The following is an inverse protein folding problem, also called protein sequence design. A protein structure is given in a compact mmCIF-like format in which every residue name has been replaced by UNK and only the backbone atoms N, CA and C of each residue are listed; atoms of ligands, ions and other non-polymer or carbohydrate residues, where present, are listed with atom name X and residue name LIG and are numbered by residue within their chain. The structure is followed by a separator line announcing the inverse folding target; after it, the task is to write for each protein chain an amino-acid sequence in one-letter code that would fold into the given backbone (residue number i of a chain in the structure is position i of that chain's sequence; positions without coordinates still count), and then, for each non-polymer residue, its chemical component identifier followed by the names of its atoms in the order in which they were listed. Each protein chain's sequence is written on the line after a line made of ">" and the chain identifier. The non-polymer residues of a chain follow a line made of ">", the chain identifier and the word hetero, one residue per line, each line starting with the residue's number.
data_IF_102569143036
#
_entry.id   IF_102569143036
#
_cell.length_a   1.000
_cell.length_b   1.000
_cell.length_c   1.000
_cell.angle_alpha   90.00
_cell.angle_beta   90.00
_cell.angle_gamma   90.00
#
_symmetry.space_group_name_H-M   'P 1'
#
loop_
_entity.id
_entity.type
_entity.pdbx_description
1 polymer ?
#
# COMPACT_ATOMS: atom_id res chain seq x y z
N UNK A 1 2.98 16.95 -2.13
CA UNK A 1 2.35 15.47 -1.98
C UNK A 1 1.40 15.92 -1.28
N UNK A 2 -0.16 15.42 -1.75
CA UNK A 2 -1.28 15.87 -0.83
C UNK A 2 -1.30 14.39 0.11
N UNK A 3 -2.59 14.58 0.99
CA UNK A 3 -2.24 13.54 2.22
C UNK A 3 -2.64 12.16 1.01
N UNK A 4 -3.57 12.22 0.33
CA UNK A 4 -4.22 10.81 -0.67
C UNK A 4 -2.87 10.44 -1.16
N UNK A 5 -2.16 11.05 -2.12
CA UNK A 5 -0.74 11.07 -2.44
C UNK A 5 0.09 9.75 -1.48
N UNK A 6 0.17 10.73 0.01
CA UNK A 6 0.92 10.38 1.12
C UNK A 6 0.32 8.91 1.58
N UNK A 7 -0.32 8.64 1.61
CA UNK A 7 -1.47 7.48 2.10
C UNK A 7 -1.13 6.61 1.06
N UNK A 8 -1.22 6.74 -0.18
CA UNK A 8 -1.17 5.43 -1.18
C UNK A 8 0.01 5.14 -1.45
N UNK A 9 0.47 5.97 -1.24
CA UNK A 9 2.32 5.72 -0.86
C UNK A 9 2.35 4.27 0.02
N UNK A 10 2.24 4.78 1.07
CA UNK A 10 2.36 3.95 2.28
C UNK A 10 1.65 2.32 2.25
N UNK A 11 0.91 2.53 1.52
CA UNK A 11 -0.11 1.57 1.49
C UNK A 11 0.48 0.91 0.22
N UNK A 12 1.19 1.49 -1.15
CA UNK A 12 1.84 0.83 -2.20
C UNK A 12 3.02 0.06 -1.06
N UNK A 13 4.01 0.74 -0.62
CA UNK A 13 4.83 -0.07 0.31
C UNK A 13 4.77 -1.49 1.12
N UNK A 14 4.03 -1.20 1.55
CA UNK A 14 2.90 -2.44 2.54
C UNK A 14 2.49 -3.65 1.67
N UNK A 15 1.95 -2.81 0.31
CA UNK A 15 1.60 -4.05 -0.69
C UNK A 15 2.44 -4.62 -1.14
N UNK A 16 3.65 -4.52 -1.67
CA UNK A 16 4.47 -4.97 -2.34
C UNK A 16 5.20 -5.70 -1.36
N UNK A 17 5.21 -5.58 -0.33
CA UNK A 17 6.07 -5.98 0.66
C UNK A 17 5.07 -7.86 1.45
N UNK A 18 3.46 -6.99 1.21
CA UNK A 18 2.75 -7.93 1.21
C UNK A 18 2.83 -8.98 0.24
N UNK A 19 3.44 -8.97 -0.85
CA UNK A 19 3.05 -9.42 -2.28
C UNK A 19 4.61 -10.50 -2.13
N UNK A 20 5.68 -9.73 -1.33
CA UNK A 20 6.94 -10.67 -1.63
C UNK A 20 6.86 -12.04 -0.55
N UNK A 21 5.65 -11.90 0.26
CA UNK A 21 6.06 -12.53 1.94
C UNK A 21 4.85 -13.50 1.30
N UNK A 22 3.88 -13.43 0.25
CA UNK A 22 2.50 -14.14 0.12
C UNK A 22 2.78 -14.34 -1.70
N UNK A 23 3.62 -15.69 -2.20
CA UNK A 23 3.27 -16.11 -3.45
C UNK A 23 2.20 -16.34 -3.75
N UNK A 24 1.73 -17.12 -3.10
CA UNK A 24 0.28 -17.57 -3.38
C UNK A 24 -0.45 -16.43 -3.70
N UNK A 25 -0.72 -15.59 -3.04
CA UNK A 25 -1.22 -14.52 -3.09
C UNK A 25 -1.24 -13.59 -4.69
N UNK A 26 0.23 -13.47 -4.65
CA UNK A 26 0.82 -12.53 -5.65
C UNK A 26 0.71 -12.98 -6.55
N UNK A 27 0.72 -14.33 -7.20
CA UNK A 27 0.27 -15.78 -8.13
C UNK A 27 -1.28 -15.23 -8.89
N UNK A 28 -2.51 -14.66 -8.15
CA UNK A 28 -3.53 -14.28 -8.44
C UNK A 28 -3.39 -13.58 -9.23
N UNK A 29 -2.43 -12.11 -9.17
CA UNK A 29 -2.68 -10.72 -9.51
C UNK A 29 -2.04 -11.46 -11.61
N UNK A 30 -3.50 -10.72 -12.50
CA UNK A 30 -2.90 -10.49 -13.44
C UNK A 30 -1.53 -9.53 -13.60
N UNK A 31 -0.79 -10.47 -14.71
CA UNK A 31 0.62 -9.54 -15.32
C UNK A 31 -0.08 -8.17 -15.95
N UNK A 32 0.70 -7.42 -15.59
CA UNK A 32 0.19 -5.76 -16.07
C UNK A 32 -0.93 -5.44 -15.37
N UNK A 33 -1.71 -5.59 -14.38
CA UNK A 33 -2.51 -5.43 -13.68
C UNK A 33 -2.63 -4.00 -13.39
N UNK A 34 -3.32 -2.97 -13.55
CA UNK A 34 -3.17 -2.12 -12.51
C UNK A 34 -3.99 -1.92 -10.85
N UNK A 35 -3.16 -2.01 -9.72
CA UNK A 35 -3.42 -2.34 -8.75
C UNK A 35 -4.40 -0.59 -7.71
N UNK A 36 -5.50 -1.31 -7.64
CA UNK A 36 -6.22 0.33 -6.74
C UNK A 36 -6.15 -0.45 -5.72
N UNK A 37 -5.52 0.41 -4.57
CA UNK A 37 -5.96 -0.11 -3.13
C UNK A 37 -6.68 0.60 -2.47
N UNK A 38 -7.50 -0.15 -1.46
CA UNK A 38 -9.40 0.44 -1.11
C UNK A 38 -9.20 0.05 0.24
N UNK A 39 -9.58 1.40 1.24
CA UNK A 39 -9.98 1.09 2.42
C UNK A 39 -11.47 1.11 3.11
N UNK A 40 -10.96 0.38 4.15
CA UNK A 40 -12.33 0.37 4.61
C UNK A 40 -13.54 1.43 5.31
N UNK A 41 -13.80 1.65 5.00
CA UNK A 41 -15.30 3.26 5.97
C UNK A 41 -14.30 4.65 5.27
N UNK A 42 -13.60 4.40 3.96
CA UNK A 42 -13.13 5.44 3.84
C UNK A 42 -13.34 6.11 2.27
N UNK A 43 -14.84 6.59 1.80
CA UNK A 43 -15.27 6.79 0.58
C UNK A 43 -14.50 7.73 -0.12
N UNK A 44 -14.20 8.65 0.47
CA UNK A 44 -13.25 9.94 -0.51
C UNK A 44 -12.18 9.10 -0.77
N UNK A 45 -10.85 8.77 -0.02
CA UNK A 45 -9.85 8.00 -0.54
C UNK A 45 -10.07 6.76 -1.62
N UNK A 46 -11.18 6.10 -1.47
CA UNK A 46 -11.61 4.83 -2.22
C UNK A 46 -11.77 6.12 -4.05
N UNK A 47 -12.74 6.92 -3.70
CA UNK A 47 -13.03 7.25 -4.98
C UNK A 47 -12.29 7.75 -5.56
N UNK A 48 -11.21 8.89 -4.98
CA UNK A 48 -9.76 9.24 -5.63
C UNK A 48 -8.56 8.41 -5.86
N UNK A 49 -9.08 7.19 -5.26
CA UNK A 49 -7.78 5.90 -5.63
C UNK A 49 -8.44 5.48 -7.34
N UNK A 50 -9.55 5.39 -7.00
CA UNK A 50 -10.03 4.52 -8.38
C UNK A 50 -9.78 5.72 -9.36
N UNK A 51 -9.94 7.22 -9.19
CA UNK A 51 -10.43 8.02 -10.25
C UNK A 51 -8.58 7.91 -10.71
N UNK A 52 -7.95 7.97 -10.22
CA UNK A 52 -6.27 8.00 -10.48
C UNK A 52 -6.35 6.64 -11.36
N UNK A 53 -6.97 6.22 -10.71
CA UNK A 53 -6.29 4.63 -11.29
C UNK A 53 -6.70 4.64 -12.82
N UNK A 54 -8.25 5.01 -13.09
CA UNK A 54 -9.13 5.70 -14.06
C UNK A 54 -7.95 6.33 -14.98
N UNK A 55 -7.71 6.95 -14.44
CA UNK A 55 -6.56 8.58 -15.75
C UNK A 55 -5.54 7.59 -15.95
N UNK A 56 -5.05 6.73 -15.14
CA UNK A 56 -3.83 5.92 -15.99
C UNK A 56 -3.71 4.62 -16.42
N UNK A 57 -4.57 4.11 -16.48
CA UNK A 57 -5.03 2.41 -17.12
C UNK A 57 -4.87 3.25 -18.88
N UNK A 58 -4.16 1.83 -19.35
CA UNK A 58 -3.99 1.96 -20.38
C UNK A 58 -5.33 1.07 -20.94
N UNK A 59 -5.77 1.02 -22.21
CA UNK A 59 -6.07 0.45 -23.29
C UNK A 59 -6.41 -1.39 -22.95
N UNK A 60 -7.41 -1.50 -22.04
CA UNK A 60 -7.38 -3.44 -22.47
C UNK A 60 -6.33 -3.83 -20.85
N UNK A 61 -5.98 -2.71 -20.28
CA UNK A 61 -5.02 -3.11 -18.92
C UNK A 61 -6.66 -3.64 -17.80
N UNK A 62 -6.20 -4.94 -17.43
CA UNK A 62 -6.76 -5.43 -16.10
C UNK A 62 -6.49 -4.09 -14.95
N UNK A 63 -7.76 -4.10 -14.23
CA UNK A 63 -7.93 -3.49 -12.95
C UNK A 63 -8.07 -4.55 -12.18
N UNK A 64 -7.38 -4.31 -11.00
CA UNK A 64 -7.49 -5.01 -9.85
C UNK A 64 -7.63 -4.36 -8.20
N UNK A 65 -8.72 -4.37 -7.78
CA UNK A 65 -9.43 -3.89 -6.66
C UNK A 65 -8.98 -4.40 -5.66
N UNK A 66 -7.80 -4.07 -4.52
CA UNK A 66 -7.56 -4.87 -3.32
C UNK A 66 -8.11 -3.80 -2.41
N UNK A 67 -8.64 -4.78 -1.56
CA UNK A 67 -10.07 -4.35 -0.33
C UNK A 67 -8.51 -4.96 1.15
N UNK A 68 -8.18 -3.57 1.81
CA UNK A 68 -7.33 -3.67 2.96
C UNK A 68 -8.27 -3.73 3.34
N UNK A 69 -8.57 -5.10 4.81
CA UNK A 69 -9.32 -4.95 5.97
C UNK A 69 -8.93 -3.72 6.87
N UNK A 70 -7.11 -4.04 7.47
CA UNK A 70 -6.90 -2.71 7.87
C UNK A 70 -5.14 -2.69 7.86
N UNK A 71 -4.39 -1.69 8.03
CA UNK A 71 -3.06 -1.55 8.28
C UNK A 71 -2.48 -2.10 9.85
N UNK A 72 -1.71 -2.10 10.16
CA UNK A 72 -1.37 -2.88 11.77
C UNK A 72 -0.54 -1.72 11.58
N UNK A 73 -0.03 -1.12 13.23
CA UNK A 73 0.71 -0.16 13.37
C UNK A 73 1.98 -0.24 13.02
N UNK A 74 2.66 0.59 12.90
CA UNK A 74 3.89 0.49 12.77
C UNK A 74 4.78 0.27 13.55
N UNK A 75 6.35 -0.47 13.71
CA UNK A 75 6.72 -1.00 15.06
C UNK A 75 8.02 -0.83 14.82
N UNK A 76 9.04 -0.26 15.36
CA UNK A 76 10.20 -0.26 15.37
C UNK A 76 11.14 -1.67 15.25
N UNK A 77 12.17 -1.54 14.40
CA UNK A 77 12.98 -2.82 14.16
C UNK A 77 14.19 -2.79 15.15
N UNK A 78 13.99 -1.84 15.41
CA UNK A 78 15.10 -2.02 16.58
C UNK A 78 15.35 -2.96 17.32
N UNK A 79 16.39 -3.83 17.82
CA UNK A 79 16.59 -4.71 18.38
C UNK A 79 18.03 -4.51 19.30
N UNK A 80 17.18 -5.15 20.91
CA UNK A 80 17.92 -4.38 21.96
C UNK A 80 18.64 -3.03 21.78
N UNK A 81 17.98 -2.05 21.50
CA UNK A 81 19.36 -0.54 21.74
C UNK A 81 19.46 -0.57 23.20
N UNK A 82 20.87 -0.08 23.24
CA UNK A 82 21.51 0.33 24.48
C UNK A 82 21.60 1.53 24.71
N UNK A 83 21.51 2.05 25.63
CA UNK A 83 21.97 3.46 25.59
C UNK A 83 23.43 3.65 26.28
N UNK A 84 24.16 4.88 25.76
CA UNK A 84 25.03 5.26 26.04
C UNK A 84 25.43 7.24 26.37
N UNK A 85 24.87 7.45 27.96
CA UNK A 85 25.14 9.35 27.97
C UNK A 85 26.80 9.27 27.63
N UNK A 86 26.91 10.42 26.87
CA UNK A 86 28.22 10.77 26.89
C UNK A 86 28.17 12.02 27.64
N UNK A 87 29.11 12.51 28.79
CA UNK A 87 28.98 13.57 29.17
C UNK A 87 29.50 14.83 29.02
N UNK A 88 29.17 16.24 28.46
CA UNK A 88 29.12 17.37 27.66
C UNK A 88 30.55 17.84 28.22
#
# INVERSE_FOLDING_TARGET
>A
MNVNECRNAILGVEFDRYVREHPAFASRIPRGAQIVLLLPNDAKFNAWARSIAERQREPGQPVVLVNIARVRPAKSRLVSPKLQIQAA
#
